data_IF_406521646542
#
_entry.id   IF_406521646542
#
_cell.length_a   1.000
_cell.length_b   1.000
_cell.length_c   1.000
_cell.angle_alpha   90.00
_cell.angle_beta   90.00
_cell.angle_gamma   90.00
#
_symmetry.space_group_name_H-M   'P 1'
#
loop_
_entity.id
_entity.type
_entity.pdbx_description
1 polymer ?
#
# COMPACT_ATOMS: atom_id res chain seq x y z
N UNK A 1 -13.92 23.14 11.48
CA UNK A 1 -14.19 22.21 12.39
C UNK A 1 -14.93 22.93 13.87
N UNK A 2 -15.72 22.53 14.36
CA UNK A 2 -16.22 23.36 15.85
C UNK A 2 -15.38 23.10 16.93
N UNK A 3 -14.87 23.79 18.00
CA UNK A 3 -14.87 23.12 19.89
C UNK A 3 -14.74 21.70 19.82
N UNK A 4 -16.29 21.31 19.17
CA UNK A 4 -16.22 19.85 19.90
C UNK A 4 -15.84 18.29 18.81
N UNK A 5 -14.79 18.97 17.52
CA UNK A 5 -14.31 18.56 16.58
C UNK A 5 -15.39 17.80 15.46
N UNK A 6 -15.86 18.27 15.48
CA UNK A 6 -16.96 18.17 14.50
C UNK A 6 -17.31 18.88 13.01
N UNK A 7 -17.49 18.43 11.87
CA UNK A 7 -17.09 19.30 10.71
C UNK A 7 -18.89 19.31 10.25
N UNK A 8 -19.17 20.59 9.74
CA UNK A 8 -21.11 20.87 9.27
C UNK A 8 -20.41 20.04 8.22
N UNK A 9 -21.38 19.25 6.94
CA UNK A 9 -21.44 18.94 5.68
C UNK A 9 -22.75 18.97 5.37
N UNK A 10 -23.11 19.97 4.22
CA UNK A 10 -24.57 19.77 3.72
C UNK A 10 -25.63 19.58 5.02
N UNK A 11 -25.63 20.65 6.03
CA UNK A 11 -26.28 20.25 7.68
C UNK A 11 -26.09 19.41 8.15
N UNK A 12 -24.77 18.12 7.74
CA UNK A 12 -25.27 17.22 8.77
C UNK A 12 -23.89 17.47 9.62
N UNK A 13 -23.89 16.86 10.59
CA UNK A 13 -22.97 17.32 11.42
C UNK A 13 -21.58 15.70 11.19
N UNK A 14 -20.46 15.77 11.02
CA UNK A 14 -19.52 14.74 10.33
C UNK A 14 -18.61 15.15 11.35
N UNK A 15 -17.79 13.78 11.41
CA UNK A 15 -15.97 13.39 12.75
C UNK A 15 -15.46 12.62 11.40
N UNK A 16 -13.99 13.63 11.47
CA UNK A 16 -12.64 13.29 10.65
C UNK A 16 -12.37 11.96 11.68
N UNK A 17 -11.73 10.68 11.11
CA UNK A 17 -11.14 9.65 11.74
C UNK A 17 -10.28 9.79 11.16
N UNK A 18 -8.70 9.49 11.90
CA UNK A 18 -7.53 9.34 11.54
C UNK A 18 -7.42 7.65 11.03
N UNK A 19 -6.72 7.53 9.94
CA UNK A 19 -6.38 5.87 9.28
C UNK A 19 -5.27 5.43 9.63
N UNK A 20 -4.97 4.54 9.87
CA UNK A 20 -3.54 3.97 9.92
C UNK A 20 -3.44 3.13 8.68
N UNK A 21 -2.17 4.12 8.29
CA UNK A 21 -1.65 3.16 6.65
C UNK A 21 -0.46 2.54 6.81
N UNK A 22 0.15 1.49 6.09
CA UNK A 22 1.24 1.17 6.24
C UNK A 22 2.11 2.72 5.83
N UNK A 23 3.23 2.67 6.30
CA UNK A 23 4.60 3.81 5.77
C UNK A 23 5.05 3.58 4.21
N UNK A 24 5.12 4.19 3.15
CA UNK A 24 5.54 4.12 2.04
C UNK A 24 7.03 4.13 1.98
N UNK A 25 7.39 2.83 1.67
CA UNK A 25 9.00 1.98 1.88
C UNK A 25 8.99 1.27 0.82
N UNK A 26 10.19 0.46 1.20
CA UNK A 26 10.25 -1.18 0.60
C UNK A 26 10.54 -2.08 1.72
N UNK A 27 9.42 -3.03 1.81
CA UNK A 27 9.72 -4.09 2.51
C UNK A 27 10.22 -5.63 2.11
N UNK A 28 11.00 -6.25 3.10
CA UNK A 28 11.34 -7.73 2.06
C UNK A 28 10.87 -8.24 3.71
N UNK A 29 10.09 -9.90 3.09
CA UNK A 29 9.42 -10.71 3.84
C UNK A 29 10.56 -12.09 3.66
N UNK A 30 10.94 -13.02 4.33
CA UNK A 30 11.15 -14.54 3.85
C UNK A 30 10.13 -15.47 4.64
N UNK A 31 9.69 -16.36 3.80
CA UNK A 31 9.16 -17.38 4.35
C UNK A 31 9.74 -18.63 3.82
N UNK A 32 9.14 -20.04 4.68
CA UNK A 32 9.88 -21.33 4.23
C UNK A 32 8.37 -21.70 3.77
N UNK A 33 8.41 -22.45 2.81
CA UNK A 33 7.40 -23.10 1.94
C UNK A 33 7.50 -24.78 2.63
N UNK A 34 6.31 -25.48 1.97
CA UNK A 34 6.06 -26.85 2.83
C UNK A 34 7.10 -27.59 2.62
N UNK A 35 8.15 -27.30 1.42
CA UNK A 35 8.51 -27.80 0.68
C UNK A 35 10.43 -27.88 1.34
N UNK A 36 10.47 -26.72 2.20
CA UNK A 36 11.73 -26.46 2.82
C UNK A 36 12.71 -25.31 1.42
N UNK A 37 12.00 -24.82 0.42
CA UNK A 37 12.31 -23.83 -0.19
C UNK A 37 12.22 -22.42 0.03
N UNK A 38 12.98 -21.70 0.32
CA UNK A 38 13.06 -20.14 0.98
C UNK A 38 12.63 -19.29 -0.42
N UNK A 39 11.44 -18.94 -0.07
CA UNK A 39 10.90 -17.75 -0.41
C UNK A 39 10.82 -16.21 -0.11
N UNK A 40 11.57 -15.28 -1.38
CA UNK A 40 12.11 -13.49 -0.52
C UNK A 40 10.56 -12.96 -1.72
N UNK A 41 9.94 -12.34 -0.85
CA UNK A 41 9.39 -11.28 -1.35
C UNK A 41 9.54 -9.74 -0.90
N UNK A 42 9.68 -9.11 -1.91
CA UNK A 42 9.67 -7.73 -1.81
C UNK A 42 8.45 -6.81 -1.86
N UNK A 43 8.28 -5.99 -1.24
CA UNK A 43 6.75 -5.00 -1.82
C UNK A 43 7.41 -3.82 -1.64
N UNK A 44 6.90 -2.89 -2.41
CA UNK A 44 7.41 -1.62 -3.05
C UNK A 44 6.03 -0.72 -2.40
N UNK A 45 5.84 0.30 -1.57
CA UNK A 45 4.53 0.46 -1.19
C UNK A 45 4.98 2.15 -1.70
N UNK A 46 4.14 2.81 -2.82
CA UNK A 46 4.26 4.32 -2.87
C UNK A 46 3.29 4.94 -2.00
N UNK A 47 3.82 5.92 -1.98
CA UNK A 47 2.26 7.58 -1.69
C UNK A 47 1.72 8.05 -2.80
N UNK A 48 2.10 7.86 -3.66
CA UNK A 48 2.02 8.16 -5.36
C UNK A 48 1.51 7.30 -5.41
N UNK A 49 0.10 7.06 -6.07
CA UNK A 49 0.06 6.19 -6.79
C UNK A 49 0.55 5.81 -8.53
N UNK A 50 0.93 5.09 -9.05
CA UNK A 50 1.43 5.07 -10.24
C UNK A 50 1.18 6.26 -11.19
N UNK A 51 1.59 7.09 -11.40
CA UNK A 51 1.31 8.22 -11.89
C UNK A 51 2.90 8.10 -13.31
N UNK A 52 3.63 6.83 -12.91
CA UNK A 52 4.68 6.61 -14.07
C UNK A 52 3.84 5.65 -14.88
N UNK A 53 2.42 5.92 -15.22
CA UNK A 53 1.91 5.53 -16.75
C UNK A 53 3.01 5.81 -17.81
N UNK A 54 3.56 4.58 -18.54
CA UNK A 54 4.16 4.75 -19.89
C UNK A 54 3.00 4.46 -20.25
N UNK A 55 1.90 5.25 -21.08
CA UNK A 55 0.51 5.01 -21.36
C UNK A 55 0.08 4.23 -20.43
N UNK A 56 -0.92 5.18 -20.00
CA UNK A 56 -2.35 4.50 -20.03
C UNK A 56 -3.52 5.68 -18.92
N UNK A 57 -4.55 5.97 -20.16
CA UNK A 57 -5.44 7.09 -19.26
C UNK A 57 -5.61 7.33 -18.28
N UNK A 58 -6.14 8.75 -17.82
CA UNK A 58 -6.48 9.91 -16.84
C UNK A 58 -7.81 9.49 -16.26
N UNK A 59 -7.61 9.10 -14.93
CA UNK A 59 -8.63 8.83 -13.85
C UNK A 59 -8.37 9.24 -12.78
N UNK A 60 -9.36 10.58 -12.11
CA UNK A 60 -8.84 11.20 -10.89
C UNK A 60 -9.23 9.94 -9.54
N UNK A 61 -7.90 9.18 -8.79
CA UNK A 61 -8.06 8.58 -7.76
C UNK A 61 -6.81 8.41 -7.46
N UNK A 62 -6.32 9.14 -6.04
CA UNK A 62 -4.89 9.19 -5.13
C UNK A 62 -5.10 7.32 -4.88
N UNK A 63 -4.89 6.63 -5.16
CA UNK A 63 -4.41 5.43 -4.97
C UNK A 63 -3.07 5.29 -4.51
N UNK A 64 -2.84 4.46 -3.72
CA UNK A 64 -1.04 4.27 -2.86
C UNK A 64 -1.30 3.06 -3.86
N UNK A 65 0.37 3.03 -4.94
CA UNK A 65 0.59 1.83 -5.93
C UNK A 65 1.28 0.73 -4.58
N UNK A 66 0.96 -0.23 -5.41
CA UNK A 66 1.70 -1.59 -3.83
C UNK A 66 1.97 -2.37 -5.08
N UNK A 67 3.35 -2.67 -5.29
CA UNK A 67 3.96 -3.88 -6.58
C UNK A 67 4.90 -4.83 -5.37
N UNK A 68 4.86 -6.04 -5.80
CA UNK A 68 5.34 -7.31 -5.25
C UNK A 68 6.17 -8.08 -6.05
N UNK A 69 7.12 -8.52 -6.10
CA UNK A 69 8.06 -9.13 -6.52
C UNK A 69 8.70 -10.18 -5.77
N UNK A 70 8.06 -11.68 -6.24
CA UNK A 70 8.53 -12.54 -5.72
C UNK A 70 9.86 -13.39 -6.09
N UNK A 71 10.76 -13.93 -5.67
CA UNK A 71 11.96 -15.11 -5.92
C UNK A 71 11.66 -15.80 -4.61
N UNK A 72 12.15 -17.21 -5.47
CA UNK A 72 12.53 -18.45 -5.03
C UNK A 72 13.78 -18.69 -4.95
N UNK A 73 14.52 -19.64 -4.12
CA UNK A 73 15.95 -20.19 -4.07
C UNK A 73 15.85 -21.43 -3.77
N UNK A 74 15.72 -22.38 -4.41
CA UNK A 74 16.33 -23.22 -4.74
C UNK A 74 17.22 -24.15 -3.48
N UNK A 75 17.51 -24.85 -2.84
CA UNK A 75 18.29 -25.61 -2.23
C UNK A 75 19.70 -26.22 -3.42
N UNK A 76 20.53 -25.25 -3.20
CA UNK A 76 21.86 -25.99 -4.18
C UNK A 76 22.09 -27.26 -3.30
N UNK A 77 22.12 -28.61 -3.53
CA UNK A 77 22.07 -29.68 -3.54
C UNK A 77 23.76 -30.36 -3.77
#
# INVERSE_FOLDING_TARGET
MNSLGTSIVNGIYRIVINQILQSPGIYYRSELDHNGISVYTGTIISDWGGRSASGKSKGNLSHSAREEIRKTINPIG
#
